data_IF_591853770867
#
_entry.id   IF_591853770867
#
_cell.length_a   1.000
_cell.length_b   1.000
_cell.length_c   1.000
_cell.angle_alpha   90.00
_cell.angle_beta   90.00
_cell.angle_gamma   90.00
#
_symmetry.space_group_name_H-M   'P 1'
#
loop_
_entity.id
_entity.type
_entity.pdbx_description
1 polymer ?
#
# COMPACT_ATOMS: atom_id res chain seq x y z
N UNK A 1 -50.73 -56.86 -35.63
CA UNK A 1 -51.76 -57.42 -35.52
C UNK A 1 -52.31 -58.34 -34.55
N UNK A 2 -53.66 -58.01 -33.56
CA UNK A 2 -53.93 -58.82 -32.65
C UNK A 2 -53.50 -59.01 -31.12
N UNK A 3 -54.21 -58.48 -30.35
CA UNK A 3 -54.79 -58.08 -29.31
C UNK A 3 -55.20 -59.71 -28.49
N UNK A 4 -54.73 -59.96 -27.24
CA UNK A 4 -55.75 -59.28 -25.98
C UNK A 4 -55.05 -60.12 -24.83
N UNK A 5 -54.85 -59.16 -23.38
CA UNK A 5 -55.99 -59.53 -22.62
C UNK A 5 -56.55 -60.68 -21.97
N UNK A 6 -56.42 -61.11 -20.68
CA UNK A 6 -56.75 -60.48 -19.48
C UNK A 6 -56.89 -61.26 -18.42
N UNK A 7 -57.14 -60.63 -16.95
CA UNK A 7 -57.58 -61.06 -15.37
C UNK A 7 -56.58 -61.79 -14.65
N UNK A 8 -57.49 -62.09 -13.52
CA UNK A 8 -57.43 -60.71 -12.32
C UNK A 8 -56.79 -60.87 -11.20
N UNK A 9 -57.20 -60.08 -10.35
CA UNK A 9 -57.60 -60.13 -8.61
C UNK A 9 -56.40 -60.57 -7.74
N UNK A 10 -56.07 -59.59 -7.14
CA UNK A 10 -56.19 -58.81 -5.39
C UNK A 10 -56.37 -59.36 -4.46
N UNK A 11 -54.93 -59.18 -3.47
CA UNK A 11 -55.78 -59.22 -2.08
C UNK A 11 -54.50 -58.71 -1.32
N UNK A 12 -54.73 -57.64 -0.69
CA UNK A 12 -54.24 -56.61 0.15
C UNK A 12 -53.79 -57.12 1.79
N UNK A 13 -53.03 -56.70 2.83
CA UNK A 13 -53.08 -56.96 4.01
C UNK A 13 -51.30 -57.43 4.56
N UNK A 14 -50.55 -57.26 4.39
CA UNK A 14 -50.23 -56.14 5.55
C UNK A 14 -49.19 -56.43 6.45
N UNK A 15 -48.08 -56.01 6.37
CA UNK A 15 -46.88 -55.96 7.73
C UNK A 15 -46.11 -54.85 7.65
N UNK A 16 -46.13 -53.99 9.39
CA UNK A 16 -45.96 -53.32 9.78
C UNK A 16 -44.04 -53.68 10.02
N UNK A 17 -42.97 -52.55 9.27
CA UNK A 17 -41.93 -52.73 9.64
C UNK A 17 -41.31 -51.70 10.73
N UNK A 18 -41.18 -51.95 11.50
CA UNK A 18 -40.30 -50.95 12.49
C UNK A 18 -39.18 -51.04 12.36
N UNK A 19 -38.97 -49.48 12.23
CA UNK A 19 -37.34 -48.66 11.32
C UNK A 19 -36.80 -48.73 12.99
N UNK A 20 -35.61 -49.12 13.34
CA UNK A 20 -34.78 -49.23 14.06
C UNK A 20 -33.93 -47.99 13.63
N UNK A 21 -34.17 -46.67 14.17
CA UNK A 21 -33.39 -45.15 13.63
C UNK A 21 -32.06 -45.30 14.34
N UNK A 22 -30.83 -45.36 14.35
CA UNK A 22 -29.84 -45.24 14.43
C UNK A 22 -29.78 -43.78 14.91
N UNK A 23 -28.60 -43.28 15.91
CA UNK A 23 -29.07 -42.27 16.18
C UNK A 23 -27.47 -41.72 15.04
N UNK A 24 -27.82 -40.89 14.27
CA UNK A 24 -27.23 -39.96 13.71
C UNK A 24 -25.89 -39.69 14.27
N UNK A 25 -24.67 -40.17 14.18
CA UNK A 25 -23.29 -39.81 14.93
C UNK A 25 -23.42 -38.25 14.43
N UNK A 26 -23.83 -37.41 15.20
CA UNK A 26 -23.14 -36.01 15.37
C UNK A 26 -21.69 -35.99 14.85
N UNK A 27 -21.61 -35.42 13.69
CA UNK A 27 -20.70 -34.95 13.34
C UNK A 27 -19.12 -34.63 14.39
N UNK A 28 -18.24 -35.28 14.41
CA UNK A 28 -17.36 -34.27 15.28
C UNK A 28 -17.29 -32.88 15.04
N UNK A 29 -17.31 -31.75 15.15
CA UNK A 29 -16.82 -30.53 14.67
C UNK A 29 -15.29 -30.89 13.96
N UNK A 30 -15.06 -30.11 12.52
CA UNK A 30 -13.98 -30.30 12.16
C UNK A 30 -13.07 -29.58 13.08
N UNK A 31 -12.05 -30.23 13.39
CA UNK A 31 -10.80 -29.48 13.93
C UNK A 31 -10.43 -28.28 13.29
N UNK A 32 -10.52 -27.38 14.56
CA UNK A 32 -9.85 -25.68 13.17
C UNK A 32 -9.08 -25.63 14.25
N UNK A 33 -7.80 -25.45 13.39
CA UNK A 33 -6.40 -24.82 14.35
C UNK A 33 -7.12 -23.30 14.64
N UNK A 34 -6.18 -22.73 15.90
CA UNK A 34 -6.16 -21.51 16.07
C UNK A 34 -5.29 -20.85 15.15
N UNK A 35 -6.14 -19.83 14.63
CA UNK A 35 -5.79 -18.27 13.78
C UNK A 35 -6.36 -17.30 14.05
N UNK A 36 -5.62 -16.29 14.46
CA UNK A 36 -5.39 -14.62 14.71
C UNK A 36 -6.11 -14.01 13.34
N UNK A 37 -7.33 -13.77 13.08
CA UNK A 37 -7.76 -13.17 12.01
C UNK A 37 -7.12 -11.51 12.60
N UNK A 38 -7.34 -10.72 13.40
CA UNK A 38 -6.99 -9.38 13.98
C UNK A 38 -6.41 -9.19 14.69
N UNK A 39 -5.52 -8.38 14.72
CA UNK A 39 -4.40 -7.56 13.46
C UNK A 39 -4.15 -8.61 12.79
N UNK A 40 -4.19 -8.32 11.52
CA UNK A 40 -2.85 -8.81 10.02
C UNK A 40 -1.72 -8.84 10.31
N UNK A 41 -0.97 -10.03 9.90
CA UNK A 41 0.37 -9.82 10.15
C UNK A 41 1.03 -8.89 9.35
N UNK A 42 1.42 -8.04 9.76
CA UNK A 42 2.05 -6.66 9.03
C UNK A 42 1.15 -5.54 9.28
N UNK A 43 -0.28 -5.52 9.63
CA UNK A 43 0.01 -4.55 10.69
C UNK A 43 0.30 -3.51 10.96
N UNK A 44 -0.04 -1.81 10.07
CA UNK A 44 0.74 -0.94 10.81
C UNK A 44 -0.55 -0.14 11.59
N UNK A 45 -0.17 -0.13 13.02
CA UNK A 45 -1.27 0.86 13.88
C UNK A 45 -1.07 1.58 14.40
N UNK A 46 -1.89 2.71 14.72
CA UNK A 46 -2.25 3.99 15.71
C UNK A 46 -3.18 4.11 16.44
N UNK A 47 -2.71 5.13 16.92
CA UNK A 47 -4.37 5.80 17.81
C UNK A 47 -5.66 5.49 17.34
N UNK A 48 -5.84 5.55 16.06
CA UNK A 48 -7.35 4.91 15.79
C UNK A 48 -7.43 3.89 15.78
N UNK A 49 -6.56 2.48 15.78
CA UNK A 49 -7.22 1.32 16.00
C UNK A 49 -7.16 0.18 17.57
N UNK A 50 -7.22 1.76 18.38
CA UNK A 50 -7.30 1.32 19.98
C UNK A 50 -7.44 2.43 20.26
N UNK A 51 -7.63 2.17 22.14
CA UNK A 51 -7.52 2.98 23.20
C UNK A 51 -5.77 3.37 23.28
N UNK A 52 -5.49 4.65 23.00
CA UNK A 52 -4.10 4.97 23.47
C UNK A 52 -4.29 5.55 24.70
N UNK A 53 -3.45 4.96 25.53
CA UNK A 53 -3.11 5.53 27.01
C UNK A 53 -1.53 5.95 27.27
N UNK A 54 -1.30 6.09 28.69
CA UNK A 54 0.17 6.74 28.88
C UNK A 54 1.10 5.79 28.79
N UNK A 55 0.43 4.43 28.74
CA UNK A 55 1.38 3.62 28.68
C UNK A 55 1.82 2.75 27.18
N UNK A 56 0.67 2.48 26.28
CA UNK A 56 0.68 1.82 25.16
C UNK A 56 -0.67 2.01 24.43
N UNK A 57 -0.58 1.29 23.44
CA UNK A 57 -2.20 0.89 22.35
C UNK A 57 -2.60 0.20 23.05
N UNK A 58 -4.11 0.31 23.62
CA UNK A 58 -4.48 -0.76 24.16
C UNK A 58 -5.52 -1.50 22.20
N UNK A 59 -5.30 -2.66 22.15
CA UNK A 59 -5.85 -3.12 20.99
C UNK A 59 -6.73 -4.31 21.17
N UNK A 60 -7.76 -4.42 20.54
CA UNK A 60 -8.55 -6.01 20.45
C UNK A 60 -7.77 -6.78 19.81
N UNK A 61 -7.85 -8.30 19.96
CA UNK A 61 -6.98 -9.31 19.20
C UNK A 61 -8.74 -10.22 19.02
N UNK A 62 -8.68 -10.56 18.06
CA UNK A 62 -9.64 -11.39 17.52
C UNK A 62 -9.10 -12.69 16.82
N UNK A 63 -9.79 -13.94 16.82
CA UNK A 63 -9.55 -14.65 15.79
C UNK A 63 -10.61 -16.11 16.03
N UNK A 64 -10.53 -16.91 15.80
CA UNK A 64 -10.74 -18.61 15.55
C UNK A 64 -10.32 -19.82 16.24
N UNK A 65 -10.90 -20.42 17.06
CA UNK A 65 -10.05 -21.94 17.25
C UNK A 65 -11.35 -22.76 17.58
N UNK A 66 -11.18 -24.14 17.96
CA UNK A 66 -12.03 -25.22 17.99
C UNK A 66 -12.82 -24.82 19.27
N UNK A 67 -14.05 -24.74 19.34
CA UNK A 67 -15.37 -24.35 19.95
C UNK A 67 -14.89 -24.80 21.61
N UNK A 68 -14.30 -25.80 21.82
CA UNK A 68 -14.00 -26.26 23.42
C UNK A 68 -12.65 -25.96 23.48
N UNK A 69 -11.94 -25.32 23.26
CA UNK A 69 -10.23 -24.75 23.42
C UNK A 69 -10.09 -24.17 24.43
N UNK A 70 -9.32 -23.56 25.54
CA UNK A 70 -9.07 -23.13 25.87
C UNK A 70 -7.99 -22.40 25.47
N UNK A 71 -8.15 -20.73 24.89
CA UNK A 71 -7.39 -19.81 24.15
C UNK A 71 -6.87 -18.62 24.93
N UNK A 72 -5.86 -18.42 25.12
CA UNK A 72 -5.11 -17.81 25.83
C UNK A 72 -4.49 -16.47 24.34
N UNK A 73 -4.01 -15.05 24.87
CA UNK A 73 -3.53 -14.04 23.98
C UNK A 73 -2.43 -13.34 24.64
N UNK A 74 -1.01 -13.76 24.41
CA UNK A 74 -0.08 -13.29 25.05
C UNK A 74 -0.22 -13.64 26.52
N UNK A 75 -0.46 -14.53 27.12
CA UNK A 75 -0.49 -15.09 28.49
C UNK A 75 -1.88 -14.97 28.77
N UNK A 76 -2.69 -13.80 28.40
CA UNK A 76 -4.12 -13.12 29.02
C UNK A 76 -5.23 -14.50 28.38
N UNK A 77 -5.70 -14.99 29.41
CA UNK A 77 -7.02 -15.69 29.22
C UNK A 77 -7.85 -14.92 27.70
N UNK A 78 -8.54 -15.22 26.75
CA UNK A 78 -9.50 -14.61 25.53
C UNK A 78 -10.90 -14.97 26.11
N UNK A 79 -11.54 -13.95 25.60
CA UNK A 79 -13.12 -14.29 25.63
C UNK A 79 -13.83 -15.23 25.01
N UNK A 80 -14.47 -15.88 25.11
CA UNK A 80 -15.01 -16.88 24.05
C UNK A 80 -16.46 -17.23 23.28
N UNK A 81 -16.89 -17.17 22.10
CA UNK A 81 -18.26 -17.33 21.51
C UNK A 81 -18.30 -18.12 20.38
N UNK A 82 -18.45 -19.23 20.81
CA UNK A 82 -18.68 -20.15 19.47
C UNK A 82 -17.60 -20.61 19.47
N UNK A 83 -17.00 -20.67 17.84
CA UNK A 83 -15.71 -20.52 17.66
C UNK A 83 -14.65 -19.12 17.58
N UNK A 84 -14.75 -18.33 18.05
CA UNK A 84 -14.45 -16.76 18.07
C UNK A 84 -14.02 -16.85 19.66
N UNK A 85 -12.85 -15.97 19.30
CA UNK A 85 -11.99 -15.43 20.28
C UNK A 85 -12.02 -13.98 20.57
N UNK A 86 -11.80 -13.65 21.41
CA UNK A 86 -11.63 -11.95 21.56
C UNK A 86 -10.73 -11.67 22.97
N UNK A 87 -9.05 -11.06 22.82
CA UNK A 87 -8.61 -10.69 23.92
C UNK A 87 -8.17 -8.92 23.80
N UNK A 88 -7.99 -8.56 24.96
CA UNK A 88 -7.42 -7.02 24.39
C UNK A 88 -6.22 -6.76 25.60
N UNK A 89 -5.47 -6.79 24.67
CA UNK A 89 -3.49 -6.90 24.91
C UNK A 89 -3.01 -4.79 24.82
N UNK A 90 -2.18 -4.95 24.88
CA UNK A 90 -1.47 -3.36 24.97
C UNK A 90 -0.23 -3.17 24.82
N UNK A 91 0.10 -2.97 23.25
CA UNK A 91 1.29 -3.12 22.66
C UNK A 91 2.40 -1.70 23.65
N UNK A 92 3.39 -1.86 23.86
CA UNK A 92 3.93 -1.28 24.39
C UNK A 92 5.48 -1.00 23.25
N UNK A 93 5.63 -1.72 22.48
CA UNK A 93 6.85 -1.39 22.00
C UNK A 93 6.85 -1.18 20.15
N UNK A 94 7.53 -0.85 19.24
CA UNK A 94 7.43 -0.39 18.11
C UNK A 94 6.73 -1.55 17.24
N UNK A 95 7.58 -2.77 17.41
CA UNK A 95 7.24 -4.02 17.18
C UNK A 95 6.72 -4.96 18.33
N UNK A 96 5.69 -5.97 17.98
CA UNK A 96 4.98 -6.81 18.88
C UNK A 96 4.41 -7.84 17.85
N UNK A 97 5.14 -9.58 18.60
CA UNK A 97 4.54 -10.25 18.49
C UNK A 97 3.05 -10.96 18.82
N UNK A 98 2.05 -11.05 18.55
CA UNK A 98 0.84 -11.76 18.93
C UNK A 98 1.01 -13.14 18.88
N UNK A 99 1.40 -13.72 20.10
CA UNK A 99 0.98 -15.58 19.94
C UNK A 99 -0.60 -15.53 20.82
N UNK A 100 -1.60 -16.16 19.95
CA UNK A 100 -2.65 -17.08 20.30
C UNK A 100 -2.24 -18.65 20.52
N UNK A 101 -3.00 -18.98 21.57
CA UNK A 101 -2.48 -20.39 21.88
C UNK A 101 -3.99 -20.97 22.34
N UNK A 102 -3.93 -22.27 21.20
CA UNK A 102 -5.32 -23.29 21.86
C UNK A 102 -4.87 -23.99 22.70
N UNK A 103 -5.11 -24.17 23.52
CA UNK A 103 -5.19 -26.43 24.53
C UNK A 103 -6.11 -26.36 24.69
N UNK A 104 -6.76 -27.63 23.95
CA UNK A 104 -7.54 -28.34 24.16
C UNK A 104 -7.10 -30.23 24.06
N UNK A 105 -8.67 -30.92 23.41
CA UNK A 105 -8.14 -32.30 23.37
C UNK A 105 -7.24 -32.81 22.59
N UNK A 106 -6.93 -32.39 21.23
CA UNK A 106 -6.39 -32.30 20.33
C UNK A 106 -4.56 -31.94 20.14
N UNK A 107 -4.46 -31.16 21.62
CA UNK A 107 -3.56 -30.92 22.28
C UNK A 107 -3.26 -29.47 21.96
N UNK A 108 -2.22 -28.91 21.95
CA UNK A 108 -1.88 -27.46 21.89
C UNK A 108 -0.99 -26.91 20.46
N UNK A 109 -2.15 -25.68 20.05
CA UNK A 109 -2.23 -25.28 18.80
C UNK A 109 -1.39 -23.79 18.75
N UNK A 110 -0.76 -23.28 17.91
CA UNK A 110 -0.25 -21.89 18.35
C UNK A 110 -0.53 -20.75 16.51
N UNK A 111 -0.63 -19.81 16.82
CA UNK A 111 -0.58 -19.00 15.77
C UNK A 111 -0.32 -17.85 15.80
N UNK A 112 1.04 -17.04 15.44
CA UNK A 112 1.92 -15.83 15.64
C UNK A 112 1.49 -14.90 14.46
N UNK A 113 1.18 -13.67 14.82
CA UNK A 113 1.29 -12.31 13.91
C UNK A 113 2.33 -11.85 14.56
N UNK A 114 2.70 -10.79 13.83
CA UNK A 114 3.59 -9.51 13.91
C UNK A 114 3.08 -8.36 13.79
N UNK A 115 2.67 -7.10 14.59
CA UNK A 115 2.42 -5.56 14.48
C UNK A 115 3.56 -4.56 14.41
N UNK A 116 3.38 -3.83 14.01
CA UNK A 116 3.93 -2.40 14.06
C UNK A 116 2.96 -1.24 14.60
N UNK A 117 3.49 -0.62 15.86
CA UNK A 117 2.37 0.28 16.44
C UNK A 117 3.34 2.05 15.88
N UNK A 118 2.76 2.60 15.07
CA UNK A 118 3.29 4.29 14.85
C UNK A 118 2.81 4.68 15.65
N UNK A 119 3.35 4.91 17.03
CA UNK A 119 3.50 5.24 18.43
C UNK A 119 2.56 6.67 17.97
N UNK A 120 4.14 7.72 17.15
CA UNK A 120 4.18 8.68 16.62
C UNK A 120 2.93 9.55 15.55
N UNK A 121 2.06 8.47 15.42
CA UNK A 121 1.28 8.80 14.11
C UNK A 121 0.73 10.06 14.31
N UNK A 122 0.51 10.60 13.07
CA UNK A 122 -0.46 12.22 12.55
C UNK A 122 -0.83 11.71 11.91
N UNK A 123 -2.12 12.51 11.18
CA UNK A 123 -2.48 12.73 10.02
C UNK A 123 -1.45 13.24 8.71
N UNK A 124 -0.91 12.70 7.81
CA UNK A 124 0.06 13.13 6.95
C UNK A 124 -0.48 12.57 6.07
N UNK A 125 0.24 13.25 4.33
CA UNK A 125 0.26 13.03 3.09
C UNK A 125 1.02 12.77 2.12
N UNK A 126 2.00 12.21 1.69
CA UNK A 126 2.91 12.09 0.57
C UNK A 126 2.46 12.35 -0.63
N UNK A 127 3.27 13.17 -1.44
CA UNK A 127 3.02 13.86 -2.94
C UNK A 127 4.09 13.67 -3.85
N UNK A 128 3.94 12.38 -5.17
CA UNK A 128 4.31 12.29 -5.91
C UNK A 128 3.90 12.24 -7.33
N UNK A 129 5.14 12.34 -8.08
CA UNK A 129 4.65 12.95 -9.94
C UNK A 129 5.65 11.91 -10.14
N UNK A 130 4.87 10.69 -11.07
CA UNK A 130 5.49 10.16 -11.87
C UNK A 130 5.55 10.13 -13.00
N UNK A 131 6.15 9.60 -14.17
CA UNK A 131 6.75 9.37 -15.40
C UNK A 131 7.26 10.82 -15.77
N UNK A 132 8.58 11.22 -15.18
CA UNK A 132 9.02 12.64 -15.32
C UNK A 132 10.22 12.58 -16.22
N UNK A 133 9.96 13.38 -17.22
CA UNK A 133 11.43 13.47 -17.83
C UNK A 133 10.83 14.66 -18.94
N UNK A 134 10.08 15.10 -18.84
CA UNK A 134 9.44 16.55 -20.00
C UNK A 134 10.06 17.96 -19.35
N UNK A 135 10.19 18.45 -18.08
CA UNK A 135 10.44 19.59 -17.53
C UNK A 135 12.29 19.26 -17.69
N UNK A 136 12.86 18.42 -17.40
CA UNK A 136 14.17 17.39 -17.91
C UNK A 136 14.81 18.29 -18.86
N UNK A 137 14.21 17.90 -19.77
CA UNK A 137 14.47 17.81 -21.70
C UNK A 137 13.78 19.50 -21.72
N UNK A 138 12.71 20.13 -21.18
CA UNK A 138 12.69 21.55 -21.71
C UNK A 138 13.74 22.78 -20.94
N UNK A 139 14.03 22.39 -19.54
CA UNK A 139 15.03 22.94 -18.94
C UNK A 139 16.30 22.41 -19.56
N UNK A 140 16.92 21.55 -19.93
CA UNK A 140 18.18 21.20 -20.67
C UNK A 140 18.37 21.79 -22.37
N UNK A 141 16.86 22.10 -23.07
CA UNK A 141 17.11 22.71 -24.45
C UNK A 141 17.06 24.17 -24.16
N UNK A 142 16.18 24.58 -23.41
CA UNK A 142 15.53 26.13 -22.92
C UNK A 142 17.00 27.19 -22.59
N UNK A 143 17.66 26.40 -21.85
CA UNK A 143 18.56 26.82 -20.77
C UNK A 143 18.22 27.88 -20.02
N UNK A 144 17.39 27.73 -19.25
CA UNK A 144 16.68 28.81 -18.44
C UNK A 144 17.38 29.21 -17.19
N UNK A 145 17.68 30.52 -16.97
CA UNK A 145 17.92 31.16 -15.87
C UNK A 145 18.02 30.72 -14.71
N UNK A 146 16.82 30.12 -14.31
CA UNK A 146 16.37 29.12 -13.11
C UNK A 146 15.60 28.19 -13.14
N UNK A 147 15.44 26.60 -12.38
CA UNK A 147 14.35 25.69 -12.62
C UNK A 147 13.05 25.83 -12.65
N UNK A 148 12.81 27.28 -12.01
CA UNK A 148 11.65 27.75 -11.66
C UNK A 148 11.04 28.69 -12.99
N UNK A 149 11.87 29.15 -13.90
CA UNK A 149 11.41 29.40 -15.40
C UNK A 149 10.18 28.30 -16.02
N UNK A 150 10.83 26.91 -15.70
CA UNK A 150 10.07 26.21 -16.40
C UNK A 150 8.98 26.01 -15.74
N UNK A 151 7.53 26.38 -16.44
CA UNK A 151 6.45 26.34 -16.05
C UNK A 151 5.80 25.19 -14.89
N UNK A 152 5.96 23.84 -15.38
CA UNK A 152 5.77 22.79 -14.76
C UNK A 152 6.40 23.06 -13.09
N UNK A 153 7.91 23.02 -12.93
CA UNK A 153 8.54 23.40 -12.07
C UNK A 153 8.26 25.01 -11.00
N UNK A 154 7.52 25.81 -11.59
CA UNK A 154 7.15 27.06 -11.08
C UNK A 154 5.85 26.88 -10.37
N UNK A 155 4.79 26.05 -10.97
CA UNK A 155 3.54 25.81 -10.47
C UNK A 155 3.34 24.49 -9.29
N UNK A 156 4.92 23.58 -8.94
CA UNK A 156 4.74 23.19 -8.20
C UNK A 156 5.47 23.93 -6.84
N UNK A 157 6.07 25.35 -7.05
CA UNK A 157 6.88 25.55 -6.28
C UNK A 157 5.76 26.49 -5.64
N UNK A 158 4.62 27.17 -6.20
CA UNK A 158 3.25 28.00 -5.90
C UNK A 158 2.65 26.90 -4.98
N UNK A 159 2.07 26.05 -5.21
CA UNK A 159 1.49 25.10 -4.32
C UNK A 159 1.94 24.95 -3.24
N UNK A 160 3.63 24.55 -3.05
CA UNK A 160 4.43 24.41 -2.05
C UNK A 160 4.30 25.97 -1.14
N UNK A 161 4.60 26.87 -2.07
CA UNK A 161 4.23 27.97 -1.18
C UNK A 161 3.37 28.12 -0.59
N UNK A 162 1.83 27.69 -1.00
CA UNK A 162 0.56 27.97 -0.43
C UNK A 162 0.08 26.82 0.61
N UNK A 163 0.45 25.58 0.22
CA UNK A 163 0.44 24.60 1.38
C UNK A 163 1.36 23.61 2.03
N UNK A 164 2.61 24.32 1.82
CA UNK A 164 3.82 23.30 2.62
C UNK A 164 4.18 22.08 2.04
N UNK A 165 3.26 21.84 0.84
CA UNK A 165 3.39 20.52 0.06
C UNK A 165 5.22 19.86 -0.63
N UNK A 166 5.01 18.72 -0.24
CA UNK A 166 6.25 18.18 -0.40
C UNK A 166 6.26 17.29 -1.72
N UNK A 167 7.09 17.67 -2.26
CA UNK A 167 7.06 16.49 -4.04
C UNK A 167 7.90 15.63 -3.90
N UNK A 168 7.93 14.86 -4.47
CA UNK A 168 8.61 13.47 -5.33
C UNK A 168 8.63 13.64 -6.70
N UNK A 169 9.69 13.98 -7.08
CA UNK A 169 9.30 14.00 -9.37
C UNK A 169 10.35 12.55 -9.41
N UNK A 170 9.43 11.48 -9.66
CA UNK A 170 10.22 9.70 -10.37
C UNK A 170 10.46 10.44 -12.04
N UNK A 171 11.73 10.08 -11.81
CA UNK A 171 12.26 10.31 -13.08
C UNK A 171 12.85 9.09 -14.02
N UNK A 172 12.97 9.09 -15.09
CA UNK A 172 13.68 8.15 -16.23
C UNK A 172 15.38 8.28 -16.75
N UNK A 173 15.78 7.31 -16.50
CA UNK A 173 16.80 7.76 -17.01
C UNK A 173 17.09 7.76 -18.87
N UNK A 174 16.10 7.68 -19.80
CA UNK A 174 16.30 8.18 -21.09
C UNK A 174 14.59 8.08 -21.54
N UNK A 175 14.93 8.72 -22.57
CA UNK A 175 13.32 8.98 -23.27
C UNK A 175 13.61 8.14 -24.55
N UNK A 176 12.63 8.19 -25.34
CA UNK A 176 12.78 7.76 -26.63
C UNK A 176 12.65 9.04 -27.99
N UNK A 177 12.98 10.00 -27.24
CA UNK A 177 13.92 11.14 -28.65
C UNK A 177 15.00 11.01 -28.49
N UNK A 178 15.88 10.35 -27.15
CA UNK A 178 17.01 10.65 -27.46
C UNK A 178 17.99 11.44 -26.21
N UNK A 179 16.57 11.44 -25.31
CA UNK A 179 17.38 12.66 -23.65
C UNK A 179 17.56 11.32 -23.03
N UNK A 180 18.51 11.65 -22.41
CA UNK A 180 19.38 11.10 -21.32
C UNK A 180 19.79 11.95 -20.51
N UNK A 181 19.76 11.20 -18.74
CA UNK A 181 20.00 11.75 -18.17
C UNK A 181 21.54 13.06 -17.53
N UNK A 182 22.61 12.21 -18.32
CA UNK A 182 24.34 12.81 -18.33
C UNK A 182 24.24 14.06 -19.44
N UNK A 183 22.44 14.39 -20.05
CA UNK A 183 22.25 15.52 -20.79
C UNK A 183 21.78 16.63 -20.22
N UNK A 184 21.52 16.25 -19.11
CA UNK A 184 20.92 17.08 -18.33
C UNK A 184 22.04 18.15 -17.15
N UNK A 185 22.14 19.46 -17.30
CA UNK A 185 23.29 19.78 -16.83
C UNK A 185 23.47 20.04 -15.20
N UNK A 186 24.82 20.43 -15.12
CA UNK A 186 24.87 20.02 -13.18
C UNK A 186 24.70 21.94 -12.88
N UNK A 187 24.74 23.04 -13.59
CA UNK A 187 24.65 23.99 -13.45
C UNK A 187 23.23 25.02 -12.42
N UNK A 188 22.38 23.85 -12.61
CA UNK A 188 21.14 24.57 -11.37
C UNK A 188 21.20 23.17 -10.09
N UNK A 189 22.46 22.80 -9.68
CA UNK A 189 22.67 21.80 -8.44
C UNK A 189 22.57 23.07 -7.20
N UNK A 190 22.86 23.99 -6.80
CA UNK A 190 22.53 25.06 -6.18
C UNK A 190 20.70 24.88 -5.63
N UNK A 191 20.20 25.22 -6.51
CA UNK A 191 18.71 25.52 -6.59
C UNK A 191 18.17 24.61 -5.98
N UNK A 192 18.53 23.19 -6.39
CA UNK A 192 17.63 21.67 -6.40
C UNK A 192 18.36 21.95 -4.72
N UNK A 193 19.72 21.96 -4.23
CA UNK A 193 19.93 21.63 -2.78
C UNK A 193 19.12 22.35 -1.80
N UNK A 194 18.87 24.10 -2.53
CA UNK A 194 18.01 24.98 -1.78
C UNK A 194 16.68 24.61 -1.37
N UNK A 195 16.27 23.85 -2.47
CA UNK A 195 14.61 23.26 -2.67
C UNK A 195 14.42 21.93 -2.01
N UNK A 196 15.55 21.31 -1.56
CA UNK A 196 15.43 19.53 -1.22
C UNK A 196 15.01 18.95 0.36
N UNK A 197 14.59 20.34 1.05
CA UNK A 197 13.41 20.07 2.31
C UNK A 197 12.07 19.87 1.61
N UNK A 198 11.67 20.22 0.40
CA UNK A 198 10.13 20.26 -0.27
C UNK A 198 10.23 19.11 -1.85
N UNK A 199 11.32 19.78 -2.66
CA UNK A 199 11.32 19.22 -3.99
C UNK A 199 12.62 18.06 -3.89
N UNK A 200 12.08 16.51 -4.04
CA UNK A 200 13.02 15.95 -4.30
C UNK A 200 12.93 14.82 -5.45
N UNK A 201 13.78 13.96 -6.02
CA UNK A 201 13.87 13.32 -7.24
C UNK A 201 14.53 11.99 -6.63
N UNK A 202 13.75 10.75 -7.80
CA UNK A 202 13.81 9.80 -7.45
C UNK A 202 13.58 8.74 -8.57
N UNK A 203 14.31 7.48 -8.46
CA UNK A 203 14.31 6.42 -9.85
C UNK A 203 12.53 5.88 -9.97
N UNK A 204 12.51 6.20 -11.30
CA UNK A 204 10.92 5.64 -11.33
C UNK A 204 10.84 4.09 -12.16
N UNK A 205 12.03 4.23 -13.78
CA UNK A 205 12.72 3.42 -14.42
C UNK A 205 13.61 3.85 -15.20
N UNK A 206 14.48 2.87 -15.98
CA UNK A 206 15.45 3.20 -17.01
C UNK A 206 14.31 4.08 -18.22
N UNK A 207 13.69 3.67 -18.65
CA UNK A 207 12.54 4.22 -19.86
C UNK A 207 11.01 4.38 -19.62
N UNK A 208 10.13 4.96 -20.18
CA UNK A 208 8.78 4.65 -19.81
C UNK A 208 8.27 3.15 -20.39
N UNK A 209 9.18 2.93 -21.77
CA UNK A 209 8.81 1.39 -22.40
C UNK A 209 9.57 0.83 -22.18
N UNK A 210 9.28 -0.31 -22.02
CA UNK A 210 7.97 -1.40 -22.41
C UNK A 210 7.97 -1.07 -20.86
N UNK A 211 5.93 -0.71 -21.12
CA UNK A 211 5.10 -0.17 -19.67
C UNK A 211 6.04 -1.08 -18.78
N UNK A 212 6.08 -2.20 -18.69
CA UNK A 212 6.10 -3.41 -17.36
C UNK A 212 7.83 -3.40 -16.93
N UNK A 213 8.75 -2.94 -17.55
CA UNK A 213 10.22 -2.95 -17.32
C UNK A 213 10.62 -3.81 -16.37
N UNK A 214 9.73 -4.00 -14.99
CA UNK A 214 10.91 -4.93 -13.47
C UNK A 214 9.91 -5.89 -13.47
N UNK A 215 8.42 -6.20 -14.15
CA UNK A 215 7.46 -7.08 -13.39
C UNK A 215 8.59 -8.49 -13.57
N UNK A 216 8.77 -8.77 -14.80
CA UNK A 216 9.84 -10.24 -14.60
C UNK A 216 11.38 -10.08 -14.45
N UNK A 217 11.48 -8.71 -14.57
CA UNK A 217 13.37 -8.43 -14.50
C UNK A 217 13.73 -9.27 -13.35
N UNK A 218 15.18 -9.25 -13.34
CA UNK A 218 16.17 -9.72 -12.01
C UNK A 218 16.00 -8.41 -11.65
N UNK A 219 16.57 -8.87 -10.27
CA UNK A 219 16.61 -7.62 -9.28
C UNK A 219 17.88 -7.11 -9.37
N UNK A 220 18.88 -7.68 -9.99
CA UNK A 220 20.25 -7.26 -10.58
C UNK A 220 19.83 -6.17 -11.43
N UNK A 221 19.08 -6.44 -12.53
CA UNK A 221 18.54 -5.12 -13.63
C UNK A 221 18.00 -3.92 -12.77
N UNK A 222 17.13 -4.17 -11.48
CA UNK A 222 16.43 -3.30 -11.25
C UNK A 222 17.00 -2.21 -10.31
N UNK A 223 18.12 -3.02 -9.27
CA UNK A 223 18.90 -2.15 -8.75
C UNK A 223 19.94 -1.73 -9.52
N UNK A 224 20.83 -2.18 -10.80
CA UNK A 224 21.34 -1.10 -11.38
C UNK A 224 21.06 -0.15 -12.72
N UNK A 225 19.57 -0.19 -12.69
CA UNK A 225 19.03 1.05 -13.32
C UNK A 225 18.48 2.40 -11.94
N UNK A 226 18.35 1.76 -11.12
CA UNK A 226 18.44 2.24 -9.94
C UNK A 226 19.60 3.65 -9.20
N UNK A 227 20.14 2.54 -9.53
CA UNK A 227 21.58 3.48 -8.98
C UNK A 227 22.03 4.28 -10.03
N UNK A 228 21.70 3.85 -11.14
CA UNK A 228 22.38 4.53 -12.73
C UNK A 228 21.34 5.80 -12.60
N UNK A 229 19.84 5.99 -12.14
CA UNK A 229 19.46 6.91 -11.91
C UNK A 229 19.96 7.83 -10.95
N UNK A 230 20.05 7.41 -9.34
CA UNK A 230 20.36 8.28 -8.40
C UNK A 230 21.75 8.69 -8.63
N UNK A 231 23.11 7.95 -9.59
CA UNK A 231 24.16 8.64 -9.69
C UNK A 231 24.20 10.00 -10.38
N UNK A 232 23.06 10.28 -11.32
CA UNK A 232 23.17 11.08 -12.32
C UNK A 232 22.22 12.43 -11.45
N UNK A 233 21.11 11.91 -10.45
CA UNK A 233 20.41 12.82 -9.69
C UNK A 233 21.39 13.59 -8.60
N UNK A 234 22.37 12.73 -7.86
CA UNK A 234 23.79 13.03 -7.26
C UNK A 234 24.55 14.30 -8.13
N UNK A 235 24.73 13.78 -8.94
CA UNK A 235 25.32 14.39 -9.66
C UNK A 235 24.56 15.97 -10.38
N UNK A 236 23.76 16.20 -10.81
CA UNK A 236 23.10 17.29 -11.05
C UNK A 236 22.52 18.25 -10.01
N UNK A 237 22.01 17.27 -9.40
CA UNK A 237 20.96 18.17 -8.15
C UNK A 237 21.67 17.67 -6.73
N UNK A 238 22.59 16.82 -6.19
CA UNK A 238 22.96 16.21 -5.11
C UNK A 238 22.98 15.57 -4.24
N UNK A 239 23.02 15.39 -3.32
CA UNK A 239 22.74 13.76 -2.30
C UNK A 239 21.36 14.44 -1.36
N UNK A 240 21.36 15.75 -1.34
CA UNK A 240 20.13 16.01 0.09
C UNK A 240 18.63 15.75 -1.49
N UNK A 241 18.97 16.30 -2.65
CA UNK A 241 17.71 16.18 -3.40
C UNK A 241 17.35 14.64 -4.28
N UNK A 242 18.12 13.81 -3.84
CA UNK A 242 17.91 12.21 -3.75
C UNK A 242 17.13 11.32 -3.15
N UNK A 243 16.05 10.86 -3.36
CA UNK A 243 15.65 10.00 -2.65
C UNK A 243 14.90 8.53 -2.79
N UNK A 244 15.39 7.78 -2.05
CA UNK A 244 14.56 6.24 -2.48
C UNK A 244 13.42 6.68 -3.01
N UNK A 245 13.38 5.43 -3.87
CA UNK A 245 11.65 5.35 -4.81
C UNK A 245 10.43 4.95 -4.05
N UNK A 246 9.80 5.41 -3.79
CA UNK A 246 8.47 5.13 -3.09
C UNK A 246 7.74 4.24 -4.25
N UNK A 247 7.96 4.67 -5.30
CA UNK A 247 7.01 4.03 -6.92
C UNK A 247 7.97 3.64 -7.99
N UNK A 248 8.04 1.99 -7.86
CA UNK A 248 8.64 1.74 -9.40
C UNK A 248 7.81 1.57 -10.48
N UNK A 249 7.95 1.69 -11.10
CA UNK A 249 7.20 1.91 -12.79
C UNK A 249 6.08 0.83 -12.50
N UNK A 250 5.03 1.20 -12.84
CA UNK A 250 3.76 -0.01 -12.97
C UNK A 250 3.45 -0.65 -11.82
N UNK A 251 4.45 -0.46 -10.53
CA UNK A 251 4.92 -1.01 -9.02
C UNK A 251 4.80 -2.46 -9.48
N UNK A 252 5.10 -3.03 -10.72
CA UNK A 252 5.50 -4.71 -10.46
C UNK A 252 6.83 -5.09 -10.23
N UNK A 253 7.32 -5.73 -9.25
CA UNK A 253 8.54 -6.21 -9.34
C UNK A 253 7.97 -7.69 -8.81
N UNK A 254 9.20 -8.61 -9.18
CA UNK A 254 9.43 -9.82 -8.25
C UNK A 254 9.55 -9.99 -6.62
N UNK A 255 9.01 -10.24 -5.93
CA UNK A 255 9.18 -10.46 -4.46
C UNK A 255 10.72 -10.43 -4.11
N UNK A 256 11.40 -11.24 -4.64
CA UNK A 256 12.81 -11.34 -4.71
C UNK A 256 13.71 -10.33 -4.40
N UNK A 257 13.00 -9.09 -5.24
CA UNK A 257 13.74 -7.96 -5.30
C UNK A 257 13.24 -6.87 -4.38
N UNK A 258 12.34 -7.30 -3.71
CA UNK A 258 12.33 -6.60 -2.05
C UNK A 258 13.54 -6.18 -1.16
N UNK A 259 13.84 -7.06 -0.64
CA UNK A 259 14.92 -7.24 -0.07
C UNK A 259 16.30 -6.57 -0.61
N UNK A 260 16.73 -6.27 -1.61
CA UNK A 260 17.90 -5.88 -3.13
C UNK A 260 17.04 -4.24 -2.59
N UNK A 261 15.91 -4.11 -2.84
CA UNK A 261 15.30 -2.83 -3.28
C UNK A 261 15.68 -1.93 -1.96
N UNK A 262 15.70 -2.92 -0.47
CA UNK A 262 15.41 -2.27 0.59
C UNK A 262 16.82 -2.14 1.49
N UNK A 263 18.09 -2.75 0.57
CA UNK A 263 19.47 -3.16 0.86
C UNK A 263 19.59 -1.48 0.10
N UNK A 264 19.05 -0.95 -0.55
CA UNK A 264 19.12 0.07 -1.91
C UNK A 264 18.88 1.59 -1.14
N UNK A 265 17.93 1.41 0.15
CA UNK A 265 17.64 2.35 1.18
C UNK A 265 15.88 2.54 1.07
N UNK A 266 15.11 1.76 -0.17
CA UNK A 266 14.01 1.76 -0.42
C UNK A 266 13.23 1.22 1.12
N UNK A 267 12.44 1.98 1.52
CA UNK A 267 11.48 1.77 2.69
C UNK A 267 10.32 1.43 2.75
N UNK A 268 9.58 2.31 1.80
CA UNK A 268 7.78 2.19 1.21
C UNK A 268 7.44 2.43 0.07
N UNK A 269 7.15 1.20 -0.11
CA UNK A 269 6.19 0.88 -1.88
C UNK A 269 4.87 1.32 -2.01
N UNK A 270 4.38 2.57 -2.67
CA UNK A 270 3.28 2.74 -3.19
C UNK A 270 2.84 1.83 -4.05
N UNK A 271 1.40 1.30 -4.06
CA UNK A 271 0.82 0.50 -4.61
C UNK A 271 -0.96 0.87 -4.57
N UNK A 272 -1.42 0.32 -5.98
CA UNK A 272 -3.42 0.03 -5.97
C UNK A 272 -3.42 -0.55 -4.94
N UNK A 273 -2.95 -1.79 -5.33
CA UNK A 273 -3.83 -3.25 -4.50
C UNK A 273 -5.36 -3.47 -5.28
N UNK A 274 -5.50 -3.44 -6.40
CA UNK A 274 -6.62 -3.11 -7.16
C UNK A 274 -6.72 -4.61 -7.94
N UNK A 275 -7.91 -5.33 -7.53
CA UNK A 275 -8.58 -6.47 -8.10
C UNK A 275 -8.88 -6.11 -9.45
N UNK A 276 -8.76 -6.49 -10.33
CA UNK A 276 -9.20 -6.09 -11.73
C UNK A 276 -9.17 -7.88 -13.08
N UNK A 277 -10.49 -8.05 -12.87
CA UNK A 277 -10.05 -9.38 -14.11
C UNK A 277 -9.59 -10.86 -13.26
N UNK A 278 -10.08 -10.47 -11.77
CA UNK A 278 -9.73 -11.82 -11.12
C UNK A 278 -8.39 -11.73 -10.75
N UNK A 279 -7.50 -10.75 -11.28
CA UNK A 279 -6.27 -10.55 -11.18
C UNK A 279 -5.42 -9.25 -10.18
N UNK A 280 -4.74 -9.41 -9.03
CA UNK A 280 -4.44 -8.21 -8.48
C UNK A 280 -3.22 -7.26 -9.11
N UNK A 281 -3.59 -5.60 -9.08
CA UNK A 281 -2.65 -5.16 -9.94
C UNK A 281 -1.78 -4.00 -9.66
N UNK A 282 -0.61 -3.52 -10.09
CA UNK A 282 -0.01 -2.70 -8.92
C UNK A 282 0.26 -2.67 -7.62
N UNK A 283 0.35 -3.95 -7.64
CA UNK A 283 0.88 -4.84 -5.94
C UNK A 283 2.23 -5.21 -5.79
N UNK A 284 3.09 -5.36 -6.64
CA UNK A 284 4.51 -5.83 -6.31
C UNK A 284 4.56 -7.07 -6.45
N UNK A 285 3.55 -7.99 -6.83
CA UNK A 285 3.37 -9.20 -7.15
C UNK A 285 3.38 -10.10 -5.34
N UNK A 286 2.82 -9.42 -4.98
CA UNK A 286 2.77 -9.50 -3.17
C UNK A 286 1.49 -11.33 -3.32
N UNK A 287 1.27 -11.75 -2.22
CA UNK A 287 0.06 -12.97 -2.24
C UNK A 287 -1.04 -12.25 -2.62
N UNK A 288 -2.66 -12.98 -2.57
CA UNK A 288 -4.04 -12.41 -2.53
C UNK A 288 -4.70 -12.12 -0.88
N UNK A 289 -3.72 -12.70 -0.11
CA UNK A 289 -4.42 -12.10 1.58
C UNK A 289 -3.89 -10.72 1.70
N UNK A 290 -2.04 -10.45 1.56
CA UNK A 290 -1.59 -9.18 1.74
C UNK A 290 -2.47 -8.17 0.63
N UNK A 291 -2.75 -8.61 -0.73
CA UNK A 291 -3.05 -7.59 -1.44
C UNK A 291 -4.72 -6.84 -0.98
N UNK A 292 -5.61 -8.06 -0.48
CA UNK A 292 -6.79 -7.83 -0.22
C UNK A 292 -6.35 -7.14 0.82
N UNK A 293 -5.75 -6.98 2.15
CA UNK A 293 -5.82 -6.33 3.18
C UNK A 293 -5.09 -5.12 2.68
N UNK A 294 -4.10 -4.40 2.04
CA UNK A 294 -3.42 -3.45 1.86
C UNK A 294 -4.79 -2.56 0.66
N UNK A 295 -5.72 -3.44 -0.03
CA UNK A 295 -7.05 -2.95 -0.69
C UNK A 295 -7.89 -1.78 -0.07
N UNK A 296 -7.63 -2.27 1.42
CA UNK A 296 -8.64 -1.75 2.58
C UNK A 296 -7.94 -0.83 3.56
N UNK A 297 -6.27 -0.77 4.00
CA UNK A 297 -5.20 -0.46 5.08
C UNK A 297 -4.58 0.58 3.79
N UNK A 298 -4.29 1.31 4.99
CA UNK A 298 -3.05 2.36 4.59
C UNK A 298 -1.58 1.81 4.69
N UNK A 299 -1.43 1.09 5.10
CA UNK A 299 0.25 0.34 5.41
C UNK A 299 0.06 -1.05 5.50
N UNK A 300 0.86 -1.58 5.03
CA UNK A 300 1.57 -2.97 6.09
C UNK A 300 2.80 -2.95 5.75
N UNK A 301 3.59 -3.87 6.97
CA UNK A 301 4.87 -4.41 6.98
C UNK A 301 5.07 -5.53 6.07
N UNK A 302 6.22 -5.57 5.45
CA UNK A 302 6.79 -6.92 4.90
C UNK A 302 7.65 -7.36 5.30
N UNK A 303 7.77 -8.02 6.71
CA UNK A 303 8.76 -8.04 7.36
C UNK A 303 10.03 -8.83 6.71
N UNK A 304 9.87 -9.66 5.80
CA UNK A 304 10.43 -10.18 5.28
C UNK A 304 12.06 -8.93 4.58
N UNK A 305 11.64 -8.15 3.78
CA UNK A 305 12.04 -7.20 2.86
C UNK A 305 12.19 -6.29 3.91
N UNK A 306 11.83 -6.11 5.02
CA UNK A 306 11.37 -4.75 5.94
C UNK A 306 10.92 -3.39 5.18
N UNK A 307 10.55 -3.67 4.16
CA UNK A 307 9.56 -2.28 3.36
C UNK A 307 8.56 -2.52 3.98
N UNK A 308 7.51 -1.01 4.08
CA UNK A 308 6.53 -0.87 4.08
C UNK A 308 5.59 -0.57 3.06
N UNK A 309 4.53 -1.09 2.59
CA UNK A 309 3.41 -1.35 1.84
C UNK A 309 2.82 0.03 1.56
N UNK A 310 2.60 0.69 0.79
CA UNK A 310 1.61 1.79 1.82
C UNK A 310 0.35 1.84 0.32
N UNK A 311 -1.03 2.19 0.59
CA UNK A 311 -1.85 2.49 -0.46
C UNK A 311 -1.86 3.61 -1.16
N UNK A 312 -2.16 3.84 -2.11
CA UNK A 312 -2.76 4.60 -3.14
C UNK A 312 -4.22 5.52 -2.66
N UNK A 313 -4.47 6.61 -2.72
CA UNK A 313 -5.74 6.60 -2.22
C UNK A 313 -6.70 7.37 -3.78
N UNK A 314 -5.49 8.22 -3.97
CA UNK A 314 -6.06 8.88 -5.51
C UNK A 314 -5.01 9.67 -6.58
N UNK A 315 -5.21 9.38 -8.02
CA UNK A 315 -4.71 9.46 -8.90
C UNK A 315 -5.51 11.24 -9.29
N UNK A 316 -4.45 12.05 -9.54
CA UNK A 316 -5.34 13.44 -9.60
C UNK A 316 -5.35 13.46 -11.25
N UNK A 317 -4.34 13.04 -12.29
CA UNK A 317 -4.69 12.73 -13.63
C UNK A 317 -6.04 11.77 -13.92
N UNK A 318 -6.16 11.00 -13.47
CA UNK A 318 -7.70 10.10 -14.20
C UNK A 318 -8.76 10.24 -12.91
N UNK A 319 -8.70 11.58 -12.03
CA UNK A 319 -9.69 11.86 -11.37
C UNK A 319 -10.19 13.39 -11.69
N UNK A 320 -11.47 13.88 -11.87
CA UNK A 320 -12.00 14.81 -12.42
C UNK A 320 -11.69 15.84 -11.04
N UNK A 321 -11.64 17.42 -11.22
CA UNK A 321 -11.52 17.66 -10.32
C UNK A 321 -12.85 18.00 -9.35
N UNK A 322 -14.05 17.50 -9.71
CA UNK A 322 -15.33 17.51 -8.86
C UNK A 322 -15.61 16.27 -8.12
N UNK A 323 -14.59 15.26 -8.44
CA UNK A 323 -14.70 13.83 -7.76
C UNK A 323 -13.34 14.05 -6.90
N UNK A 324 -12.78 14.89 -6.39
CA UNK A 324 -11.47 14.50 -5.91
C UNK A 324 -11.62 14.26 -4.54
N UNK A 325 -12.17 15.47 -3.61
CA UNK A 325 -12.97 15.81 -2.17
C UNK A 325 -14.23 14.32 -2.32
N UNK A 326 -14.82 14.21 -3.57
CA UNK A 326 -15.65 13.13 -2.82
C UNK A 326 -15.07 11.69 -3.06
N UNK A 327 -13.94 11.28 -3.32
CA UNK A 327 -13.13 10.32 -3.15
C UNK A 327 -12.41 10.02 -2.11
N UNK A 328 -11.80 11.42 -1.61
CA UNK A 328 -10.95 11.76 -0.41
C UNK A 328 -11.86 11.62 1.05
N UNK A 329 -12.85 12.49 0.82
CA UNK A 329 -13.65 12.44 1.73
C UNK A 329 -14.08 11.18 2.64
N UNK A 330 -14.52 10.29 2.20
CA UNK A 330 -15.25 8.98 2.97
C UNK A 330 -14.11 7.97 3.61
N UNK A 331 -12.71 8.43 3.31
CA UNK A 331 -11.44 7.48 3.67
C UNK A 331 -11.66 8.21 5.01
N UNK A 332 -11.55 9.63 5.65
CA UNK A 332 -11.38 9.88 6.88
C UNK A 332 -12.32 9.37 8.05
N UNK A 333 -12.95 8.85 7.46
CA UNK A 333 -14.10 7.60 8.63
C UNK A 333 -13.87 6.64 9.10
N UNK A 334 -12.53 6.02 8.12
CA UNK A 334 -12.07 4.36 8.35
C UNK A 334 -10.92 4.87 8.73
N UNK A 335 -10.91 3.90 10.02
CA UNK A 335 -9.48 4.26 11.15
C UNK A 335 -8.13 3.36 9.93
N UNK A 336 -8.76 2.33 9.26
CA UNK A 336 -8.11 1.98 8.42
C UNK A 336 -6.98 2.41 7.54
N UNK A 337 -8.25 3.79 7.19
CA UNK A 337 -7.62 5.03 5.64
C UNK A 337 -7.77 6.42 5.98
N UNK A 338 -7.42 6.72 7.15
CA UNK A 338 -7.93 7.94 7.63
C UNK A 338 -6.72 8.65 8.48
N UNK A 339 -5.50 8.10 8.64
CA UNK A 339 -4.07 8.08 8.92
C UNK A 339 -3.27 9.13 7.70
N UNK A 340 -3.14 7.86 6.74
CA UNK A 340 -2.19 8.41 5.60
C UNK A 340 -2.90 8.84 4.21
N UNK A 341 -2.38 9.87 3.78
CA UNK A 341 -2.89 9.95 2.03
C UNK A 341 -2.13 10.20 1.29
N UNK A 342 -1.92 8.83 0.24
CA UNK A 342 -0.96 8.85 -0.81
C UNK A 342 -1.72 9.04 -2.18
N UNK A 343 -1.26 10.91 -2.59
CA UNK A 343 -1.58 11.23 -3.25
C UNK A 343 -0.35 11.28 -4.90
N UNK A 344 -1.02 11.28 -5.85
CA UNK A 344 -0.04 11.12 -6.93
C UNK A 344 -0.58 11.73 -8.30
N UNK A 345 0.38 12.24 -9.31
CA UNK A 345 -0.17 12.01 -10.47
C UNK A 345 0.70 11.71 -11.92
N UNK A 346 0.94 12.17 -12.81
CA UNK A 346 2.05 12.09 -13.96
C UNK A 346 2.23 13.05 -14.58
N UNK A 347 3.47 13.34 -15.14
CA UNK A 347 3.84 15.00 -15.30
C UNK A 347 3.32 14.64 -16.29
N UNK A 348 3.12 13.90 -17.50
CA UNK A 348 2.83 13.90 -19.03
C UNK A 348 1.81 14.81 -18.78
N UNK A 349 0.46 14.96 -18.41
CA UNK A 349 -0.35 15.37 -18.14
C UNK A 349 -0.39 16.96 -17.84
N UNK A 350 0.51 17.41 -17.75
CA UNK A 350 0.66 18.82 -17.86
C UNK A 350 1.02 19.62 -18.78
N UNK A 351 1.32 18.66 -19.76
CA UNK A 351 2.18 19.11 -21.40
C UNK A 351 1.41 19.62 -22.35
N UNK A 352 0.75 20.79 -23.24
CA UNK A 352 0.02 20.64 -24.35
C UNK A 352 0.46 19.76 -25.55
N UNK A 353 1.46 19.22 -25.32
CA UNK A 353 1.59 18.50 -26.30
C UNK A 353 1.42 17.16 -26.35
N UNK A 354 1.32 16.72 -24.80
CA UNK A 354 0.82 15.57 -24.84
C UNK A 354 -0.65 14.94 -24.98
N UNK A 355 -0.89 13.79 -25.73
CA UNK A 355 -2.02 13.37 -26.27
C UNK A 355 -3.04 13.73 -25.46
N UNK A 356 -2.83 13.11 -23.94
CA UNK A 356 -3.98 12.99 -23.19
C UNK A 356 -4.01 14.77 -22.13
N UNK A 357 -3.57 15.57 -22.45
CA UNK A 357 -3.36 16.75 -22.05
C UNK A 357 -4.38 17.28 -20.98
N UNK A 358 -4.13 17.53 -19.94
CA UNK A 358 -5.23 18.13 -19.15
C UNK A 358 -5.09 19.38 -18.43
N UNK A 359 -6.29 20.28 -19.29
CA UNK A 359 -5.79 22.14 -18.86
C UNK A 359 -6.16 22.49 -17.44
N UNK A 360 -6.88 21.60 -16.96
CA UNK A 360 -7.10 22.26 -15.51
C UNK A 360 -6.58 20.95 -14.30
N UNK A 361 -5.42 20.68 -15.00
CA UNK A 361 -4.20 19.70 -14.21
C UNK A 361 -3.64 20.27 -12.43
N UNK A 362 -3.27 21.44 -12.51
CA UNK A 362 -2.96 22.53 -11.72
C UNK A 362 -3.87 22.17 -10.47
N UNK A 363 -4.97 22.61 -11.05
CA UNK A 363 -6.55 22.95 -10.09
C UNK A 363 -7.00 21.59 -9.55
N UNK A 364 -6.54 20.43 -10.31
CA UNK A 364 -7.12 18.67 -9.37
C UNK A 364 -5.48 19.12 -8.43
N UNK A 365 -4.29 18.89 -8.54
CA UNK A 365 -3.31 19.32 -7.23
C UNK A 365 -4.07 20.06 -6.36
N UNK A 366 -3.91 21.58 -6.71
CA UNK A 366 -4.69 22.48 -5.72
C UNK A 366 -6.06 21.82 -4.91
N UNK A 367 -6.67 21.05 -5.36
CA UNK A 367 -8.31 20.79 -5.15
C UNK A 367 -7.62 19.53 -3.73
N UNK A 368 -6.72 18.59 -4.34
CA UNK A 368 -6.37 17.66 -3.70
C UNK A 368 -5.67 18.04 -2.01
N UNK A 369 -4.57 19.02 -2.47
CA UNK A 369 -4.01 19.41 -1.52
C UNK A 369 -4.14 20.23 -0.41
N UNK A 370 -5.15 21.09 -0.90
CA UNK A 370 -6.23 21.84 0.03
C UNK A 370 -7.26 21.53 1.05
N UNK A 371 -7.62 20.36 0.34
CA UNK A 371 -8.25 18.93 0.64
C UNK A 371 -7.62 18.49 2.28
N UNK A 372 -6.25 18.36 1.74
CA UNK A 372 -5.48 17.31 2.77
C UNK A 372 -5.09 17.91 3.74
N UNK A 373 -4.54 19.37 3.30
CA UNK A 373 -4.22 21.11 4.39
C UNK A 373 -5.27 21.03 5.23
N UNK A 374 -6.59 21.37 4.95
CA UNK A 374 -7.34 22.01 5.62
C UNK A 374 -8.00 20.97 6.74
N UNK A 375 -7.81 19.72 6.35
CA UNK A 375 -8.10 18.38 6.97
C UNK A 375 -6.89 18.33 8.29
N UNK A 376 -5.66 19.07 8.04
CA UNK A 376 -4.71 18.68 8.94
C UNK A 376 -3.34 17.80 8.61
N UNK A 377 -3.78 17.17 7.45
CA UNK A 377 -3.20 16.29 7.15
C UNK A 377 -1.43 16.86 6.93
N UNK A 378 0.18 16.61 7.20
CA UNK A 378 0.97 16.98 7.29
C UNK A 378 1.89 16.69 5.84
N UNK A 379 2.38 17.07 5.12
CA UNK A 379 3.72 16.99 4.05
C UNK A 379 4.49 16.30 4.57
N UNK A 380 4.41 15.16 4.29
CA UNK A 380 6.25 14.09 4.49
C UNK A 380 6.75 13.49 3.10
N UNK A 381 7.85 13.29 3.29
CA UNK A 381 8.38 12.26 2.35
C UNK A 381 8.45 10.97 2.99
N UNK A 382 7.88 9.47 2.09
CA UNK A 382 7.79 8.68 3.15
C UNK A 382 9.05 7.39 3.67
N UNK A 383 10.21 8.18 3.18
CA UNK A 383 11.54 7.82 3.38
C UNK A 383 12.53 8.35 4.02
N UNK A 384 11.94 9.37 4.86
CA UNK A 384 12.03 10.36 6.58
C UNK A 384 11.13 9.33 7.17
N UNK A 385 12.03 8.54 8.16
CA UNK A 385 11.60 8.04 9.55
C UNK A 385 10.57 6.54 9.15
N UNK A 386 9.65 6.69 9.79
CA UNK A 386 8.58 5.18 9.81
C UNK A 386 7.38 6.10 9.23
N UNK A 387 7.16 5.86 7.75
CA UNK A 387 6.41 6.52 6.57
C UNK A 387 6.22 8.21 6.48
N UNK A 388 7.02 8.75 6.65
CA UNK A 388 7.56 10.17 7.14
C UNK A 388 7.06 11.05 8.26
N UNK A 389 6.69 9.61 9.36
CA UNK A 389 6.77 10.17 10.74
C UNK A 389 8.19 10.40 11.57
N UNK A 390 8.25 10.40 12.81
CA UNK A 390 9.40 10.48 13.63
C UNK A 390 9.65 8.99 13.93
N UNK A 391 10.62 8.27 14.38
CA UNK A 391 10.97 6.98 14.87
C UNK A 391 10.72 6.91 16.19
N UNK A 392 9.94 5.95 16.30
CA UNK A 392 9.73 5.45 17.71
C UNK A 392 11.06 5.35 18.20
N UNK A 393 11.63 6.02 19.02
CA UNK A 393 13.00 5.38 19.56
C UNK A 393 13.10 4.47 20.98
#
# INVERSE_FOLDING_TARGET
MKRKTTRRNLLKAGVAAAALTRPASTSAGAFQSVTIEKPFHGAVLNARHGEQGETGLKITVSGRASMRDLVTVNGSSARRAGTEFTSDITLTEKETEIAAISQGRFGRHEHRVRVIWDKHSEPRYRFSIDDNSFFLRDIATKKYSSLFDCFYLKGLRELHMKYGTKFVLNIYYTTEDGFELPQFPGRYKSEWRDNSNWLKLAFHAYANEPARPYQYASASKLIGDLKKVAEHIVRFAGEQTYSPPTVIHWGMVQPAALKPLYDNGVRVLSGYFRRSGGVWDVNYLVDEARSEYMSRHDAMMDFDSGIVFSKVDIVCNSTPIERIVPTLEPLTRDPNQAEIMDIFTHEQYFWPFYSNYIPDHFQRLDTAIRWATERGYKPVFFHEGFLGGPDAT
#
